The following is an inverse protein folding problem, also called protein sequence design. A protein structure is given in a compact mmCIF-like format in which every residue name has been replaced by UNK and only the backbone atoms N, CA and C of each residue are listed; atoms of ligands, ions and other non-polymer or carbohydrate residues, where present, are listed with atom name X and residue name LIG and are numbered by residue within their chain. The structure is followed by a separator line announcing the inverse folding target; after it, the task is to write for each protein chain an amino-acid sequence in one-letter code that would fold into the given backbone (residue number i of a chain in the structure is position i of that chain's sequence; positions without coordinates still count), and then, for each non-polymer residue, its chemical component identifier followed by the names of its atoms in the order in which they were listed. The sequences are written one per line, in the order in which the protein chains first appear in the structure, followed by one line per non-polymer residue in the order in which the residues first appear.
data_IF_758504765487
#
_entry.id   IF_758504765487
#
_cell.length_a   1.000
_cell.length_b   1.000
_cell.length_c   1.000
_cell.angle_alpha   90.00
_cell.angle_beta   90.00
_cell.angle_gamma   90.00
#
_symmetry.space_group_name_H-M   'P 1'
#
loop_
_entity.id
_entity.type
_entity.pdbx_description
1 polymer ?
#
# COMPACT_ATOMS: atom_id res chain seq x y z
N UNK A 1 -19.79 -65.05 16.93
CA UNK A 1 -19.75 -64.06 16.17
C UNK A 1 -18.62 -63.47 15.11
N UNK A 2 -18.78 -63.11 13.93
CA UNK A 2 -17.76 -62.81 13.14
C UNK A 2 -18.22 -61.55 12.69
N UNK A 3 -17.18 -60.37 13.13
CA UNK A 3 -17.35 -58.97 12.31
C UNK A 3 -16.80 -58.95 11.34
N UNK A 4 -17.45 -58.66 9.98
CA UNK A 4 -17.40 -58.56 8.87
C UNK A 4 -16.86 -57.25 8.58
N UNK A 5 -15.34 -56.77 9.06
CA UNK A 5 -15.57 -55.07 9.24
C UNK A 5 -14.31 -54.90 7.82
N UNK A 6 -15.00 -54.65 6.43
CA UNK A 6 -14.82 -54.52 5.11
C UNK A 6 -14.41 -52.96 5.45
N UNK A 7 -13.50 -53.07 5.92
CA UNK A 7 -12.70 -51.04 5.55
C UNK A 7 -12.56 -51.01 3.87
N UNK A 8 -13.16 -50.07 3.63
CA UNK A 8 -12.93 -49.41 2.20
C UNK A 8 -11.57 -49.01 1.96
N UNK A 9 -10.92 -49.76 0.62
CA UNK A 9 -9.39 -48.89 0.21
C UNK A 9 -9.38 -47.46 0.69
N UNK A 10 -8.23 -46.85 0.87
CA UNK A 10 -8.25 -45.55 1.00
C UNK A 10 -8.66 -44.97 -1.05
N UNK A 11 -9.04 -43.43 -1.04
CA UNK A 11 -9.21 -43.33 -2.37
C UNK A 11 -8.26 -42.78 -2.69
N UNK A 12 -7.29 -43.45 -4.05
CA UNK A 12 -5.39 -43.17 -4.39
C UNK A 12 -5.73 -42.29 -5.44
N UNK A 13 -6.70 -41.96 -5.73
CA UNK A 13 -6.71 -40.59 -6.45
C UNK A 13 -6.78 -38.98 -6.48
N UNK A 14 -5.65 -38.53 -6.82
CA UNK A 14 -4.98 -37.44 -7.06
C UNK A 14 -5.94 -36.39 -7.16
N UNK A 15 -6.62 -34.88 -6.48
CA UNK A 15 -7.39 -34.52 -7.00
C UNK A 15 -7.33 -33.76 -8.38
N UNK A 16 -8.16 -34.23 -9.10
CA UNK A 16 -8.15 -33.83 -10.80
C UNK A 16 -8.75 -32.89 -10.97
N UNK A 17 -7.48 -31.66 -10.98
CA UNK A 17 -7.63 -30.28 -11.24
C UNK A 17 -8.32 -29.95 -12.54
N UNK A 18 -9.47 -30.45 -12.48
CA UNK A 18 -10.10 -29.73 -13.94
C UNK A 18 -9.73 -28.46 -14.65
N UNK A 19 -8.56 -28.01 -15.27
CA UNK A 19 -8.16 -27.30 -16.56
C UNK A 19 -9.81 -26.50 -16.74
N UNK A 20 -10.16 -25.34 -16.21
CA UNK A 20 -11.18 -24.26 -16.88
C UNK A 20 -11.16 -24.59 -18.04
N UNK A 21 -12.47 -24.97 -18.95
CA UNK A 21 -12.32 -24.91 -20.10
C UNK A 21 -13.74 -24.08 -20.59
N UNK A 22 -13.82 -23.40 -20.15
CA UNK A 22 -15.30 -22.41 -20.45
C UNK A 22 -14.98 -20.87 -20.10
N UNK A 23 -15.45 -19.83 -21.05
CA UNK A 23 -15.20 -18.95 -20.87
C UNK A 23 -16.18 -17.96 -19.60
N UNK A 24 -15.49 -16.88 -18.69
CA UNK A 24 -16.15 -16.94 -17.20
C UNK A 24 -16.83 -15.19 -18.03
N UNK A 25 -17.91 -14.59 -17.80
CA UNK A 25 -18.50 -13.73 -17.96
C UNK A 25 -19.00 -12.84 -16.94
N UNK A 26 -18.41 -11.99 -16.11
CA UNK A 26 -19.34 -11.14 -15.23
C UNK A 26 -19.70 -10.15 -15.29
N UNK A 27 -20.75 -9.98 -14.72
CA UNK A 27 -21.46 -8.64 -14.99
C UNK A 27 -21.66 -7.90 -14.02
N UNK A 28 -20.62 -7.05 -13.00
CA UNK A 28 -21.45 -6.14 -11.34
C UNK A 28 -22.16 -5.49 -11.38
N UNK A 29 -23.54 -5.49 -10.89
CA UNK A 29 -24.42 -5.01 -10.50
C UNK A 29 -24.40 -3.53 -9.78
N UNK A 30 -23.58 -3.71 -8.69
CA UNK A 30 -23.01 -3.39 -7.48
C UNK A 30 -21.76 -2.74 -7.63
N UNK A 31 -21.51 -1.24 -6.91
CA UNK A 31 -20.13 -0.71 -6.91
C UNK A 31 -19.60 -1.50 -5.25
N UNK A 32 -18.51 -2.05 -4.94
CA UNK A 32 -17.88 -2.26 -3.87
C UNK A 32 -17.19 -1.26 -2.96
N UNK A 33 -16.73 -0.76 -2.11
CA UNK A 33 -16.34 0.45 -1.36
C UNK A 33 -15.03 -0.19 -0.90
N UNK A 34 -13.70 0.17 -2.06
CA UNK A 34 -12.63 -0.57 -1.28
C UNK A 34 -11.87 0.74 -0.22
N UNK A 35 -10.86 0.13 0.95
CA UNK A 35 -10.49 0.63 1.48
C UNK A 35 -9.52 2.28 1.70
N UNK A 36 -9.34 2.21 0.34
CA UNK A 36 -9.18 3.50 -0.24
C UNK A 36 -10.68 4.83 -0.11
N UNK A 37 -11.41 4.42 0.38
CA UNK A 37 -12.95 5.08 -0.41
C UNK A 37 -13.53 5.33 -1.60
N UNK A 38 -12.75 4.51 -2.49
CA UNK A 38 -13.18 4.62 -4.20
C UNK A 38 -14.20 3.51 -4.20
N UNK A 39 -14.82 3.71 -5.50
CA UNK A 39 -15.60 3.07 -5.50
C UNK A 39 -15.12 1.96 -6.93
N UNK A 40 -15.50 0.83 -6.83
CA UNK A 40 -14.76 -0.21 -7.71
C UNK A 40 -16.04 -1.66 -7.82
N UNK A 41 -15.95 -1.68 -9.27
CA UNK A 41 -16.83 -2.79 -9.89
C UNK A 41 -15.82 -3.70 -9.81
N UNK A 42 -16.11 -4.47 -9.24
CA UNK A 42 -15.22 -5.87 -9.16
C UNK A 42 -15.39 -7.12 -10.81
N UNK A 43 -14.37 -7.18 -11.29
CA UNK A 43 -14.77 -7.92 -12.69
C UNK A 43 -14.21 -9.19 -12.46
N UNK A 44 -12.86 -9.47 -13.20
CA UNK A 44 -12.15 -10.51 -13.21
C UNK A 44 -10.99 -10.55 -11.90
N UNK A 45 -11.50 -11.61 -11.11
CA UNK A 45 -10.59 -12.44 -9.79
C UNK A 45 -11.04 -13.61 -9.70
N UNK A 46 -10.01 -14.10 -8.43
CA UNK A 46 -10.07 -15.42 -8.30
C UNK A 46 -11.47 -16.23 -7.36
N UNK A 47 -12.46 -15.14 -7.07
CA UNK A 47 -13.35 -14.97 -5.96
C UNK A 47 -14.46 -15.20 -7.82
N UNK A 48 -14.63 -14.26 -8.63
CA UNK A 48 -15.36 -14.17 -9.55
C UNK A 48 -14.95 -15.21 -10.79
N UNK A 49 -13.99 -15.57 -11.21
CA UNK A 49 -13.78 -16.26 -12.29
C UNK A 49 -12.86 -17.42 -11.99
N UNK A 50 -12.38 -17.40 -10.61
CA UNK A 50 -11.09 -18.82 -10.48
C UNK A 50 -9.98 -18.46 -10.91
N UNK A 51 -9.29 -16.61 -11.20
CA UNK A 51 -8.07 -16.69 -11.85
C UNK A 51 -7.03 -17.30 -11.18
N UNK A 52 -6.14 -16.88 -11.76
CA UNK A 52 -4.92 -17.64 -10.98
C UNK A 52 -3.58 -16.38 -10.37
N UNK A 53 -3.83 -15.46 -11.88
CA UNK A 53 -2.57 -14.76 -11.88
C UNK A 53 -3.11 -13.51 -12.28
N UNK A 54 -4.10 -13.18 -12.67
CA UNK A 54 -4.70 -11.46 -13.37
C UNK A 54 -6.02 -11.16 -12.43
N UNK A 55 -6.09 -10.36 -11.74
CA UNK A 55 -7.60 -9.31 -11.29
C UNK A 55 -7.68 -8.29 -12.32
N UNK A 56 -8.83 -7.90 -12.82
CA UNK A 56 -9.46 -6.75 -13.50
C UNK A 56 -10.80 -5.94 -13.09
N UNK A 57 -10.78 -4.62 -12.52
CA UNK A 57 -11.72 -4.42 -12.07
C UNK A 57 -11.56 -2.69 -12.23
N UNK A 58 -13.07 -2.09 -12.72
CA UNK A 58 -13.50 -0.66 -12.79
C UNK A 58 -13.20 -0.09 -11.64
N UNK A 59 -12.24 1.06 -11.50
CA UNK A 59 -12.37 1.67 -10.35
C UNK A 59 -13.14 3.15 -10.78
N UNK A 60 -13.52 4.09 -10.00
CA UNK A 60 -14.27 5.63 -10.27
C UNK A 60 -13.98 6.61 -9.06
N UNK A 61 -12.94 7.39 -9.44
CA UNK A 61 -12.53 8.63 -8.65
C UNK A 61 -13.72 9.58 -8.47
N UNK A 62 -14.39 10.33 -7.25
CA UNK A 62 -15.68 10.93 -7.58
C UNK A 62 -15.09 11.97 -8.07
N UNK A 63 -15.34 13.61 -8.39
CA UNK A 63 -15.45 14.79 -8.42
C UNK A 63 -14.83 15.11 -6.96
N UNK A 64 -13.26 15.66 -7.67
CA UNK A 64 -12.80 16.26 -6.10
C UNK A 64 -11.87 14.81 -5.76
N UNK A 65 -12.18 14.33 -6.22
CA UNK A 65 -11.52 12.11 -4.91
C UNK A 65 -10.06 12.58 -5.71
N UNK A 66 -9.95 11.85 -4.20
CA UNK A 66 -7.72 11.82 -4.38
C UNK A 66 -8.18 10.86 -2.97
N UNK A 67 -7.31 9.21 -3.46
CA UNK A 67 -7.16 7.87 -2.67
C UNK A 67 -6.18 9.15 -1.54
N UNK A 68 -6.18 7.97 -0.66
CA UNK A 68 -4.84 7.76 0.22
C UNK A 68 -3.50 7.74 -0.29
N UNK A 69 -2.32 8.08 0.17
CA UNK A 69 -1.41 7.65 -0.44
C UNK A 69 -0.86 6.13 0.21
N UNK A 70 -0.56 5.60 -0.83
CA UNK A 70 -0.09 3.94 -0.44
C UNK A 70 0.86 3.08 -1.99
N UNK A 71 1.53 2.00 -1.28
CA UNK A 71 1.61 1.85 -2.50
C UNK A 71 1.55 0.03 -2.59
N UNK A 72 1.57 -0.90 -3.69
CA UNK A 72 1.75 -2.48 -3.46
C UNK A 72 2.86 -3.06 -3.21
N UNK A 73 3.24 -3.96 -2.70
CA UNK A 73 4.21 -4.50 -2.75
C UNK A 73 4.46 -5.84 -3.36
N UNK A 74 3.68 -6.54 -3.67
CA UNK A 74 3.99 -7.61 -4.55
C UNK A 74 3.43 -7.52 -5.96
N UNK A 75 2.26 -6.35 -6.60
CA UNK A 75 1.79 -6.36 -7.43
C UNK A 75 2.43 -5.39 -8.49
N UNK A 76 1.98 -6.01 -10.13
CA UNK A 76 2.14 -5.17 -10.46
C UNK A 76 0.26 -4.15 -11.25
N UNK A 77 0.19 -2.97 -11.16
CA UNK A 77 -0.44 -2.36 -11.45
C UNK A 77 -0.58 -1.58 -12.97
N UNK A 78 -1.35 -2.49 -13.86
CA UNK A 78 -1.59 -1.60 -15.35
C UNK A 78 -3.11 -0.62 -15.24
N UNK A 79 -3.07 0.16 -15.85
CA UNK A 79 -4.28 1.41 -15.97
C UNK A 79 -4.37 1.48 -17.45
N UNK A 80 -5.92 1.29 -17.83
CA UNK A 80 -6.30 2.17 -18.89
C UNK A 80 -7.32 3.52 -18.46
N UNK A 81 -7.39 4.34 -18.54
CA UNK A 81 -7.89 5.34 -18.38
C UNK A 81 -9.12 5.77 -19.36
N UNK A 82 -9.97 5.71 -18.93
CA UNK A 82 -11.64 5.35 -19.91
C UNK A 82 -12.09 6.87 -19.73
N UNK A 83 -12.10 7.95 -18.90
CA UNK A 83 -12.87 8.95 -18.85
C UNK A 83 -12.28 9.69 -17.54
N UNK A 84 -12.05 11.33 -18.24
CA UNK A 84 -11.46 12.18 -17.00
C UNK A 84 -10.50 12.16 -17.04
N UNK A 85 -9.72 13.19 -16.13
CA UNK A 85 -8.49 13.55 -16.33
C UNK A 85 -8.14 13.60 -14.55
N UNK A 86 -6.68 12.69 -14.59
CA UNK A 86 -6.15 12.15 -12.93
C UNK A 86 -5.05 12.95 -12.95
N UNK A 87 -4.56 13.55 -11.70
CA UNK A 87 -2.86 13.87 -11.55
C UNK A 87 -2.71 12.70 -10.34
N UNK A 88 -1.41 11.31 -11.26
CA UNK A 88 -0.94 11.13 -10.31
C UNK A 88 0.17 11.05 -10.00
N UNK A 89 0.27 11.48 -8.84
CA UNK A 89 1.12 11.94 -7.86
C UNK A 89 2.40 11.13 -7.34
N UNK A 90 3.62 10.73 -7.30
CA UNK A 90 4.32 9.17 -7.01
C UNK A 90 5.87 9.36 -7.08
N UNK A 91 6.64 8.41 -6.39
CA UNK A 91 8.06 8.28 -5.59
C UNK A 91 8.24 8.52 -4.11
N UNK A 92 9.52 8.76 -4.06
CA UNK A 92 9.79 9.16 -2.54
C UNK A 92 8.89 10.86 -2.27
N UNK A 93 8.54 10.66 -1.43
CA UNK A 93 7.74 11.82 -0.62
C UNK A 93 6.44 12.54 -1.54
N UNK A 94 5.94 11.73 -2.69
CA UNK A 94 5.18 12.68 -3.54
C UNK A 94 6.08 13.56 -4.36
N UNK A 95 6.80 13.34 -4.65
CA UNK A 95 7.57 14.72 -5.38
C UNK A 95 7.59 14.98 -7.02
N UNK A 96 7.36 13.28 -7.41
CA UNK A 96 6.67 13.32 -8.77
C UNK A 96 5.00 13.36 -9.20
N UNK A 97 4.73 14.64 -10.11
CA UNK A 97 3.87 14.51 -10.51
C UNK A 97 3.49 14.30 -12.18
N UNK A 98 2.49 13.39 -12.61
CA UNK A 98 1.96 13.36 -14.08
C UNK A 98 0.51 13.29 -14.02
N UNK A 99 -0.40 14.22 -15.17
CA UNK A 99 -1.40 14.37 -15.36
C UNK A 99 -1.58 13.38 -16.57
N UNK A 100 -2.86 12.42 -16.28
CA UNK A 100 -2.80 11.17 -17.37
C UNK A 100 -4.54 11.44 -17.77
N UNK A 101 -5.12 11.12 -18.65
CA UNK A 101 -6.42 11.86 -19.77
C UNK A 101 -6.83 10.45 -20.77
N UNK A 102 -8.12 10.57 -20.90
CA UNK A 102 -8.90 9.30 -21.21
C UNK A 102 -7.94 8.80 -22.89
N UNK A 103 -7.53 7.76 -22.62
CA UNK A 103 -6.72 6.81 -23.78
C UNK A 103 -5.34 6.49 -22.93
N UNK A 104 -4.58 7.00 -22.09
CA UNK A 104 -3.94 6.84 -21.46
C UNK A 104 -3.66 5.58 -20.78
N UNK A 105 -2.74 5.10 -20.85
CA UNK A 105 -2.19 3.51 -20.13
C UNK A 105 -1.25 4.24 -19.00
N UNK A 106 -0.99 3.83 -17.75
CA UNK A 106 -0.82 4.07 -16.80
C UNK A 106 0.40 2.70 -16.37
N UNK A 107 1.26 2.77 -16.19
CA UNK A 107 1.73 1.68 -14.89
C UNK A 107 2.61 1.96 -13.78
N UNK A 108 2.20 1.29 -13.19
CA UNK A 108 2.65 1.28 -11.59
C UNK A 108 3.52 -0.03 -11.32
N UNK A 109 4.90 0.07 -11.08
CA UNK A 109 5.56 -0.95 -10.73
C UNK A 109 5.13 -1.28 -8.78
N UNK A 110 5.44 -2.71 -8.47
CA UNK A 110 5.53 -2.84 -7.23
C UNK A 110 6.25 -2.25 -6.16
N UNK A 111 6.23 -1.99 -5.27
CA UNK A 111 6.97 -0.66 -4.24
C UNK A 111 6.84 0.32 -4.70
N UNK A 112 6.18 0.96 -5.42
CA UNK A 112 6.61 2.86 -5.61
C UNK A 112 5.54 2.83 -4.97
N UNK A 113 5.53 3.85 -3.95
CA UNK A 113 4.83 4.71 -3.98
C UNK A 113 3.76 6.03 -4.36
N UNK A 114 2.46 6.06 -4.51
CA UNK A 114 2.05 7.08 -5.53
C UNK A 114 0.52 7.48 -4.76
N UNK A 115 -0.46 8.48 -5.24
CA UNK A 115 -1.30 8.76 -5.39
C UNK A 115 -1.66 9.49 -6.15
N UNK A 116 -3.56 8.80 -7.11
CA UNK A 116 -4.50 8.87 -7.78
C UNK A 116 -5.19 10.42 -7.19
N UNK A 117 -5.55 11.73 -7.92
CA UNK A 117 -5.98 12.82 -7.38
C UNK A 117 -7.25 13.68 -8.95
N UNK A 118 -8.35 13.19 -8.74
CA UNK A 118 -9.31 13.56 -9.53
C UNK A 118 -9.09 15.20 -9.76
N UNK A 119 -8.81 15.65 -10.81
CA UNK A 119 -8.88 16.96 -10.73
C UNK A 119 -9.92 17.92 -11.30
N UNK A 120 -11.07 17.75 -12.08
CA UNK A 120 -12.16 17.79 -11.80
C UNK A 120 -13.49 17.80 -11.15
N UNK A 121 -13.84 19.56 -10.57
CA UNK A 121 -14.92 19.74 -9.82
C UNK A 121 -16.11 19.11 -9.73
N UNK A 122 -16.38 18.38 -10.77
CA UNK A 122 -17.89 17.97 -11.15
C UNK A 122 -17.76 16.85 -12.02
N UNK A 123 -17.01 16.55 -12.77
CA UNK A 123 -16.75 15.00 -13.42
C UNK A 123 -16.04 13.78 -12.90
N UNK A 124 -16.76 12.76 -12.30
CA UNK A 124 -15.45 11.48 -12.10
C UNK A 124 -14.79 11.30 -13.29
N UNK A 125 -13.76 10.14 -12.93
CA UNK A 125 -12.20 9.30 -13.27
C UNK A 125 -12.67 8.03 -13.41
N UNK A 126 -12.88 7.68 -14.66
CA UNK A 126 -12.91 5.90 -14.63
C UNK A 126 -11.59 5.40 -15.21
N UNK A 127 -11.38 4.43 -14.43
CA UNK A 127 -10.23 3.50 -15.04
C UNK A 127 -10.15 2.30 -14.99
N UNK A 128 -10.17 1.52 -15.89
CA UNK A 128 -10.05 -0.25 -15.67
C UNK A 128 -8.37 -0.49 -15.42
N UNK A 129 -8.26 -0.92 -14.53
CA UNK A 129 -7.28 -1.65 -13.59
C UNK A 129 -7.08 -2.53 -13.37
N UNK A 130 -5.59 -3.48 -14.04
CA UNK A 130 -5.62 -4.54 -14.07
C UNK A 130 -4.34 -5.36 -13.38
N UNK A 131 -3.84 -5.94 -12.45
CA UNK A 131 -3.16 -6.40 -11.52
C UNK A 131 -2.85 -7.60 -11.76
N UNK A 132 -1.19 -8.08 -11.49
CA UNK A 132 -0.67 -9.67 -11.74
C UNK A 132 -1.04 -10.20 -10.47
N UNK A 133 -1.90 -9.72 -9.27
CA UNK A 133 -2.22 -10.44 -8.32
C UNK A 133 -3.87 -10.62 -8.78
N UNK A 134 -4.39 -12.32 -8.48
CA UNK A 134 -6.00 -12.39 -8.83
C UNK A 134 -6.59 -12.08 -7.48
N UNK A 135 -6.17 -11.57 -6.25
CA UNK A 135 -7.42 -11.07 -5.36
C UNK A 135 -7.84 -9.81 -5.60
N UNK A 136 -9.07 -9.76 -5.94
CA UNK A 136 -10.27 -8.75 -5.93
C UNK A 136 -9.81 -7.30 -5.06
N UNK A 137 -9.60 -7.67 -3.77
CA UNK A 137 -9.08 -6.15 -2.88
C UNK A 137 -7.35 -6.04 -3.09
N UNK A 138 -7.34 -5.01 -3.39
CA UNK A 138 -5.94 -4.25 -3.75
C UNK A 138 -5.72 -4.38 -2.44
N UNK A 139 -3.77 -5.36 -2.44
CA UNK A 139 -3.04 -5.41 -1.53
C UNK A 139 -2.09 -3.80 -1.26
N UNK A 140 -2.69 -2.58 -0.45
CA UNK A 140 -2.14 -1.47 -0.45
C UNK A 140 -1.40 -1.57 0.89
N UNK A 141 -0.37 -1.13 1.28
CA UNK A 141 0.49 -0.44 1.95
C UNK A 141 0.14 0.83 2.02
N UNK A 142 -0.52 1.44 3.46
CA UNK A 142 -0.89 3.12 3.45
C UNK A 142 0.85 3.44 3.14
N UNK A 143 1.41 4.46 2.77
CA UNK A 143 1.94 5.80 2.68
C UNK A 143 1.98 7.21 3.54
N UNK A 144 3.15 7.03 4.24
CA UNK A 144 2.82 8.85 4.85
C UNK A 144 4.07 9.37 3.93
N UNK A 145 4.18 10.47 2.69
CA UNK A 145 5.20 11.21 2.85
C UNK A 145 5.91 12.15 3.21
N UNK A 146 5.58 12.25 4.65
CA UNK A 146 6.50 12.84 5.49
C UNK A 146 7.65 11.98 6.03
N UNK A 147 7.47 10.79 5.87
CA UNK A 147 8.14 9.47 6.70
C UNK A 147 9.50 10.31 6.45
N UNK A 148 10.23 10.74 7.23
CA UNK A 148 11.76 10.72 6.97
C UNK A 148 13.00 9.44 6.79
N UNK A 149 13.50 9.45 5.80
CA UNK A 149 14.36 8.28 5.28
C UNK A 149 15.30 8.48 6.49
N UNK A 150 15.07 8.20 7.93
CA UNK A 150 16.47 7.91 8.38
C UNK A 150 17.68 7.80 7.38
N UNK A 151 18.83 8.15 7.45
CA UNK A 151 20.13 8.08 6.39
C UNK A 151 20.99 6.64 7.23
N UNK A 152 21.21 6.32 7.03
CA UNK A 152 22.43 5.10 7.10
C UNK A 152 23.25 6.30 7.94
N UNK A 153 23.72 7.15 8.09
CA UNK A 153 24.46 7.21 9.35
C UNK A 153 23.12 7.86 10.90
N UNK A 154 21.76 8.36 10.72
CA UNK A 154 21.46 8.84 12.03
C UNK A 154 21.18 7.15 12.62
N UNK A 155 21.69 6.29 11.88
CA UNK A 155 21.32 4.63 12.94
C UNK A 155 22.28 4.76 13.67
N UNK A 156 23.63 5.22 13.55
CA UNK A 156 24.61 5.13 14.59
C UNK A 156 24.77 6.01 15.83
N UNK A 157 23.35 6.77 16.15
CA UNK A 157 23.30 7.70 17.23
C UNK A 157 22.78 7.28 18.53
N UNK A 158 21.91 6.54 18.24
CA UNK A 158 20.41 5.59 19.14
C UNK A 158 21.22 4.93 19.88
N UNK A 159 21.69 3.72 19.14
CA UNK A 159 22.71 2.95 20.08
C UNK A 159 23.88 3.06 21.04
N UNK A 160 24.19 4.48 21.24
CA UNK A 160 25.15 5.10 21.75
C UNK A 160 24.50 6.17 23.04
N UNK A 161 23.44 6.37 22.99
CA UNK A 161 22.43 7.00 24.00
C UNK A 161 22.63 6.92 25.00
N UNK A 162 22.10 5.46 25.36
CA UNK A 162 21.53 4.46 26.38
C UNK A 162 22.21 3.98 27.14
N UNK A 163 23.59 4.02 27.28
CA UNK A 163 24.64 2.96 27.53
C UNK A 163 25.68 3.66 28.96
N UNK A 164 25.15 5.16 29.38
CA UNK A 164 26.20 6.24 30.22
C UNK A 164 25.30 5.69 31.23
N UNK A 165 25.90 4.59 32.00
CA UNK A 165 25.25 4.10 33.26
C UNK A 165 25.77 4.94 35.05
N UNK A 166 24.62 5.45 35.62
CA UNK A 166 24.61 5.70 37.09
C UNK A 166 26.20 4.96 37.91
N UNK A 167 27.00 6.29 37.88
CA UNK A 167 27.70 6.15 39.47
C UNK A 167 28.10 8.01 39.42
N UNK A 168 28.10 8.37 40.60
CA UNK A 168 29.41 9.54 40.97
C UNK A 168 28.72 10.14 42.45
N UNK A 169 29.79 9.32 43.39
CA UNK A 169 29.68 9.86 44.93
C UNK A 169 29.54 11.29 45.46
N UNK A 170 29.13 11.70 46.52
CA UNK A 170 29.01 13.56 46.78
C UNK A 170 30.29 13.32 47.85
N UNK A 171 30.57 14.88 47.26
CA UNK A 171 31.85 14.96 48.27
C UNK A 171 31.52 16.54 48.41
N UNK A 172 31.87 17.20 50.06
CA UNK A 172 30.76 18.57 50.17
C UNK A 172 32.58 19.26 50.78
N UNK A 173 31.82 21.00 51.20
CA UNK A 173 33.13 21.84 51.17
C UNK A 173 34.02 22.18 50.69
N UNK A 174 34.36 23.49 50.87
CA UNK A 174 34.44 24.46 51.59
C UNK A 174 34.82 25.59 51.00
N UNK A 175 34.47 27.22 52.17
CA UNK A 175 34.75 28.61 51.71
C UNK A 175 36.22 28.26 51.36
N UNK A 176 36.95 29.63 51.47
CA UNK A 176 36.48 31.29 51.19
C UNK A 176 37.44 32.06 50.30
N UNK A 177 37.42 33.50 50.20
CA UNK A 177 36.74 34.54 50.56
C UNK A 177 37.52 35.71 49.49
N UNK A 178 36.94 36.54 48.81
CA UNK A 178 37.25 37.81 48.47
C UNK A 178 38.31 37.81 47.29
N UNK A 179 38.63 39.80 46.23
CA UNK A 179 37.98 40.43 46.21
C UNK A 179 37.42 40.98 44.47
N UNK A 180 36.77 42.28 44.96
CA UNK A 180 36.75 43.18 43.82
C UNK A 180 37.36 44.27 43.84
N UNK A 181 37.87 44.71 42.52
CA UNK A 181 37.53 46.32 42.63
C UNK A 181 37.21 46.79 40.80
N UNK A 182 36.88 47.79 40.91
CA UNK A 182 36.56 49.05 40.33
C UNK A 182 36.56 49.43 38.86
N UNK A 183 35.39 49.49 38.17
CA UNK A 183 35.01 50.73 37.79
C UNK A 183 35.54 51.96 37.16
N UNK A 184 35.53 52.11 35.94
CA UNK A 184 35.16 53.75 34.88
C UNK A 184 35.27 53.34 33.91
N UNK A 185 34.92 53.78 32.98
CA UNK A 185 34.15 53.80 31.59
C UNK A 185 32.57 54.28 31.27
#
# INVERSE_FOLDING_TARGET
MIENTSANPPDTREPIERKPIEIAIVRPDAATLAGDRLSHFVGISASTTGAKGISMNLAIIPPGGTAEPHFHPEHETAIYLLKGRVEVCYGQGLQHCRVCEAGDFIFTPPGVPHQPRNLSATEPVYVLAARNDPNEQEKTVPYNPLWKVKSVFERRYDERSTNVSRNSPRRKARRSLTVDPTFTG
#
